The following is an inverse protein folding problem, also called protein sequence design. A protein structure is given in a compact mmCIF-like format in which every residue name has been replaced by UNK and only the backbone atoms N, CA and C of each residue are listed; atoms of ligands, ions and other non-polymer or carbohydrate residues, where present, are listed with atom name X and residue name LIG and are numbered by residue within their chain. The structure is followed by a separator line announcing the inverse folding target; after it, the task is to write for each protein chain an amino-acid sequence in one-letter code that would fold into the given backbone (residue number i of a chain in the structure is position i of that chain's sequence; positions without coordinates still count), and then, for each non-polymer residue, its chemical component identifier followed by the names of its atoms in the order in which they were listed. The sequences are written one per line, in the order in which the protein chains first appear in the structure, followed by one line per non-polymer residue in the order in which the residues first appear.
data_IF_404100755601
#
_entry.id   IF_404100755601
#
_cell.length_a   1.000
_cell.length_b   1.000
_cell.length_c   1.000
_cell.angle_alpha   90.00
_cell.angle_beta   90.00
_cell.angle_gamma   90.00
#
_symmetry.space_group_name_H-M   'P 1'
#
loop_
_entity.id
_entity.type
_entity.pdbx_description
1 polymer ?
#
# COMPACT_ATOMS: atom_id res chain seq x y z
N UNK A 1 11.39 9.98 16.93
CA UNK A 1 10.48 10.95 16.92
C UNK A 1 9.43 10.31 15.82
N UNK A 2 9.36 10.53 14.50
CA UNK A 2 8.60 10.38 13.72
C UNK A 2 7.77 9.58 13.82
N UNK A 3 8.33 8.08 13.95
CA UNK A 3 7.21 6.93 13.93
C UNK A 3 6.09 6.74 15.40
N UNK A 4 6.90 7.91 16.25
CA UNK A 4 5.87 8.10 17.56
C UNK A 4 4.55 9.48 16.97
N UNK A 5 4.90 10.21 16.61
CA UNK A 5 4.03 11.14 15.89
C UNK A 5 3.07 10.20 15.01
N UNK A 6 3.55 9.55 14.29
CA UNK A 6 2.49 8.27 12.72
C UNK A 6 1.94 7.84 13.85
N UNK A 7 2.32 7.05 14.82
CA UNK A 7 1.31 6.34 15.84
C UNK A 7 0.26 6.93 16.68
N UNK A 8 0.56 8.45 17.26
CA UNK A 8 -0.58 9.14 17.73
C UNK A 8 -1.25 10.28 16.74
N UNK A 9 -1.25 10.11 15.38
CA UNK A 9 -1.98 10.25 14.14
C UNK A 9 -2.52 9.05 13.39
N UNK A 10 -2.35 8.01 14.07
CA UNK A 10 -3.15 6.80 13.63
C UNK A 10 -3.86 6.01 15.01
N UNK A 11 -3.45 6.40 16.01
CA UNK A 11 -4.24 6.02 17.35
C UNK A 11 -3.82 4.85 18.09
N UNK A 12 -2.68 4.38 17.57
CA UNK A 12 -1.89 3.41 18.52
C UNK A 12 -0.82 3.81 19.48
N UNK A 13 -1.08 5.00 19.83
CA UNK A 13 -0.66 5.64 21.07
C UNK A 13 -1.71 6.49 21.43
N UNK A 14 -1.79 6.68 22.59
CA UNK A 14 -2.49 7.94 23.52
C UNK A 14 -1.31 8.95 23.82
N UNK A 15 -1.83 10.17 23.54
CA UNK A 15 -1.25 11.80 23.70
C UNK A 15 -1.02 11.62 25.27
N UNK A 16 0.30 11.90 25.77
CA UNK A 16 0.53 12.02 27.38
C UNK A 16 0.04 13.63 27.58
N UNK A 17 -0.14 14.71 27.13
CA UNK A 17 -1.13 15.88 27.31
C UNK A 17 -1.07 16.30 26.11
N UNK A 18 -1.95 17.20 25.72
CA UNK A 18 -3.14 17.86 24.81
C UNK A 18 -4.07 16.57 24.34
N UNK A 19 -4.41 17.31 22.52
CA UNK A 19 -5.60 16.35 21.86
C UNK A 19 -5.37 16.37 21.06
N UNK A 20 -5.43 15.13 19.84
CA UNK A 20 -5.50 14.47 19.38
C UNK A 20 -6.80 14.34 18.74
N UNK A 21 -7.59 15.29 17.39
CA UNK A 21 -9.11 14.89 17.35
C UNK A 21 -8.89 14.43 16.07
N UNK A 22 -9.85 13.69 15.20
CA UNK A 22 -9.42 12.93 13.70
C UNK A 22 -11.36 13.27 13.36
N UNK A 23 -11.52 13.48 11.99
CA UNK A 23 -12.38 13.25 11.08
C UNK A 23 -13.14 11.69 11.16
N UNK A 24 -14.78 11.74 11.83
CA UNK A 24 -14.95 10.33 11.84
C UNK A 24 -14.72 9.74 10.34
N UNK A 25 -15.37 10.22 9.43
CA UNK A 25 -14.68 9.57 8.22
C UNK A 25 -13.11 9.51 7.46
N UNK A 26 -12.31 10.16 8.42
CA UNK A 26 -10.65 9.79 8.31
C UNK A 26 -10.03 8.27 7.81
N UNK A 27 -9.45 8.67 6.77
CA UNK A 27 -8.94 6.87 5.99
C UNK A 27 -7.38 7.26 6.22
N UNK A 28 -6.40 6.62 7.39
CA UNK A 28 -5.14 6.74 6.55
C UNK A 28 -5.01 4.96 6.30
N UNK A 29 -3.90 5.38 5.42
CA UNK A 29 -3.24 4.42 4.60
C UNK A 29 -1.81 4.46 5.12
N UNK A 30 -1.41 3.29 5.81
CA UNK A 30 0.20 3.79 6.41
C UNK A 30 0.74 2.66 5.07
N UNK A 31 2.12 2.93 4.46
CA UNK A 31 3.25 2.15 4.41
C UNK A 31 4.71 2.07 5.09
N UNK A 32 4.76 0.96 5.17
CA UNK A 32 6.03 0.85 5.76
C UNK A 32 6.59 -0.40 5.45
N UNK A 33 8.03 -0.81 5.27
CA UNK A 33 8.47 -1.92 5.13
C UNK A 33 8.49 -3.20 5.58
N UNK A 34 7.46 -3.69 6.44
CA UNK A 34 7.13 -4.79 7.06
C UNK A 34 5.97 -5.18 5.93
N UNK A 35 5.34 -3.94 5.21
CA UNK A 35 3.95 -4.50 4.50
C UNK A 35 4.52 -5.05 2.91
N UNK A 36 5.74 -4.93 2.68
CA UNK A 36 6.48 -5.58 1.66
C UNK A 36 6.58 -6.98 1.88
N UNK A 37 6.87 -7.52 3.36
CA UNK A 37 7.42 -8.86 3.80
C UNK A 37 5.94 -9.65 3.73
N UNK A 38 4.60 -9.36 3.91
CA UNK A 38 3.30 -9.69 3.36
C UNK A 38 2.63 -9.81 2.24
N UNK A 39 3.04 -9.33 1.26
CA UNK A 39 2.87 -9.98 -0.15
C UNK A 39 2.52 -10.97 -0.02
N UNK A 40 1.69 -11.75 -0.92
CA UNK A 40 1.58 -13.23 -1.48
C UNK A 40 3.04 -13.53 -2.45
N UNK A 41 4.05 -14.02 -2.08
CA UNK A 41 4.94 -14.26 -3.04
C UNK A 41 5.20 -15.57 -3.92
N UNK A 42 4.01 -15.99 -3.74
CA UNK A 42 3.21 -16.91 -4.58
C UNK A 42 2.85 -16.53 -5.86
N UNK A 43 1.68 -15.75 -6.25
CA UNK A 43 1.06 -14.62 -6.90
C UNK A 43 1.72 -13.70 -7.55
N UNK A 44 1.28 -13.31 -8.42
CA UNK A 44 1.64 -11.88 -9.53
C UNK A 44 1.49 -10.76 -9.24
N UNK A 45 1.65 -10.04 -9.20
CA UNK A 45 0.60 -8.20 -8.77
C UNK A 45 -0.69 -8.25 -9.47
N UNK A 46 -0.29 -9.20 -10.99
CA UNK A 46 -2.03 -8.75 -11.79
C UNK A 46 -3.05 -9.66 -10.66
N UNK A 47 -2.68 -11.32 -10.36
CA UNK A 47 -3.73 -11.60 -9.63
C UNK A 47 -3.76 -11.27 -8.04
N UNK A 48 -2.98 -10.82 -7.74
CA UNK A 48 -3.19 -10.07 -5.97
C UNK A 48 -3.61 -9.07 -6.10
N UNK A 49 -3.96 -7.88 -7.25
CA UNK A 49 -4.71 -6.86 -7.37
C UNK A 49 -6.15 -7.16 -7.62
N UNK A 50 -6.47 -8.20 -8.53
CA UNK A 50 -7.47 -8.77 -8.75
C UNK A 50 -8.47 -9.46 -7.86
N UNK A 51 -7.62 -10.30 -6.91
CA UNK A 51 -8.02 -10.92 -5.93
C UNK A 51 -8.63 -10.16 -4.66
N UNK A 52 -7.87 -8.64 -4.48
CA UNK A 52 -8.56 -7.86 -3.70
C UNK A 52 -9.19 -6.88 -4.22
N UNK A 53 -9.43 -6.44 -5.46
CA UNK A 53 -10.43 -5.37 -6.31
C UNK A 53 -11.05 -6.13 -7.41
N UNK A 54 -12.36 -6.69 -6.89
CA UNK A 54 -13.07 -7.70 -8.14
C UNK A 54 -13.59 -7.21 -8.81
N UNK A 55 -14.11 -5.83 -8.54
CA UNK A 55 -14.91 -4.96 -9.12
C UNK A 55 -14.34 -4.36 -10.88
N UNK A 56 -12.65 -4.60 -11.04
CA UNK A 56 -11.98 -4.22 -12.10
C UNK A 56 -11.92 -5.41 -13.25
N UNK A 57 -12.10 -4.90 -14.53
CA UNK A 57 -11.59 -6.12 -15.50
C UNK A 57 -10.44 -5.97 -15.63
N UNK A 58 -9.76 -7.24 -16.10
CA UNK A 58 -8.59 -7.47 -16.43
C UNK A 58 -7.51 -6.50 -17.15
N UNK A 59 -7.99 -6.21 -18.12
CA UNK A 59 -7.55 -4.89 -18.08
C UNK A 59 -7.20 -3.53 -18.11
N UNK A 60 -8.64 -3.35 -17.38
CA UNK A 60 -8.77 -2.30 -16.07
C UNK A 60 -7.48 -2.45 -15.35
N UNK A 61 -7.30 -3.52 -14.76
CA UNK A 61 -6.70 -3.95 -13.55
C UNK A 61 -5.07 -3.43 -14.19
N UNK A 62 -4.60 -4.02 -15.28
CA UNK A 62 -3.55 -4.16 -16.13
C UNK A 62 -2.84 -2.35 -16.12
N UNK A 63 -4.10 -1.31 -16.32
CA UNK A 63 -3.65 0.13 -16.74
C UNK A 63 -3.17 0.45 -15.52
N UNK A 64 -4.28 -0.17 -14.57
CA UNK A 64 -4.41 0.57 -13.14
C UNK A 64 -2.66 0.34 -12.30
N UNK A 65 -2.33 -0.75 -12.18
CA UNK A 65 -1.04 -1.12 -12.06
C UNK A 65 0.07 -0.43 -12.69
N UNK A 66 0.13 -0.42 -13.80
CA UNK A 66 0.91 0.27 -14.89
C UNK A 66 1.05 1.49 -14.51
N UNK A 67 0.23 2.40 -13.91
CA UNK A 67 0.57 3.85 -13.74
C UNK A 67 1.44 3.79 -12.51
N UNK A 68 1.64 2.94 -11.53
CA UNK A 68 2.75 2.67 -10.54
C UNK A 68 4.02 2.30 -10.95
N UNK A 69 4.57 1.91 -12.43
CA UNK A 69 5.19 1.50 -12.34
C UNK A 69 5.66 0.23 -12.92
N UNK A 70 4.41 -0.86 -12.63
CA UNK A 70 4.34 -2.26 -12.89
C UNK A 70 4.13 -2.67 -13.99
N UNK A 71 5.05 -2.57 -15.10
CA UNK A 71 4.80 -2.66 -16.83
C UNK A 71 4.85 -3.95 -17.09
N UNK A 72 4.68 -4.84 -18.35
CA UNK A 72 5.01 -6.17 -19.03
C UNK A 72 5.45 -6.56 -18.31
N UNK A 73 6.43 -7.88 -18.45
CA UNK A 73 6.19 -8.86 -17.42
C UNK A 73 6.40 -8.86 -16.07
N UNK A 74 6.37 -7.67 -15.85
CA UNK A 74 6.84 -7.86 -14.27
C UNK A 74 5.42 -7.95 -13.70
N UNK A 75 4.39 -7.49 -14.49
CA UNK A 75 2.83 -7.83 -13.96
C UNK A 75 2.38 -9.38 -13.64
N UNK A 76 3.19 -10.62 -14.34
CA UNK A 76 2.86 -11.31 -14.29
C UNK A 76 4.11 -12.15 -14.05
N UNK A 77 5.05 -11.59 -13.18
CA UNK A 77 5.82 -12.50 -12.88
C UNK A 77 5.32 -12.36 -11.50
N UNK A 78 5.80 -13.74 -10.54
CA UNK A 78 5.59 -13.72 -9.73
C UNK A 78 6.54 -12.90 -8.21
N UNK A 79 5.60 -12.65 -7.47
CA UNK A 79 6.21 -11.11 -6.48
C UNK A 79 7.57 -12.10 -5.86
N UNK A 80 7.62 -13.11 -5.44
CA UNK A 80 8.58 -13.73 -5.40
C UNK A 80 10.24 -13.25 -5.85
N UNK A 81 9.64 -13.12 -7.36
CA UNK A 81 11.20 -12.58 -8.46
C UNK A 81 10.64 -11.14 -8.77
N UNK A 82 10.27 -10.60 -7.71
CA UNK A 82 10.27 -8.98 -8.36
C UNK A 82 11.76 -8.13 -7.15
N UNK A 83 12.00 -7.07 -8.20
CA UNK A 83 12.96 -6.57 -6.88
C UNK A 83 12.03 -5.73 -5.77
N UNK A 84 12.77 -5.59 -4.88
CA UNK A 84 12.56 -4.56 -3.59
C UNK A 84 11.42 -3.52 -4.25
N UNK A 85 12.24 -2.82 -5.20
CA UNK A 85 11.56 -1.08 -5.57
C UNK A 85 10.27 -1.67 -6.06
N UNK A 86 10.15 -2.94 -6.87
CA UNK A 86 8.88 -3.42 -8.30
C UNK A 86 7.68 -3.73 -6.41
N UNK A 87 8.38 -4.61 -5.36
CA UNK A 87 7.21 -4.97 -4.90
C UNK A 87 6.84 -3.68 -3.72
N UNK A 88 7.19 -2.53 -3.73
CA UNK A 88 7.16 -1.47 -2.70
C UNK A 88 6.21 -0.56 -3.68
N UNK A 89 6.20 -0.74 -5.36
CA UNK A 89 5.47 -0.69 -5.87
C UNK A 89 3.83 -0.87 -6.00
N UNK A 90 4.29 -2.74 -5.97
CA UNK A 90 2.76 -3.24 -5.72
C UNK A 90 1.67 -2.85 -4.54
N UNK A 91 2.81 -2.46 -2.94
CA UNK A 91 2.25 -2.44 -1.86
C UNK A 91 1.30 -0.81 -2.26
N UNK A 92 2.26 0.04 -2.48
CA UNK A 92 1.91 1.41 -3.02
C UNK A 92 0.51 1.37 -3.75
N UNK A 93 0.36 0.40 -5.32
CA UNK A 93 -0.71 0.68 -6.06
C UNK A 93 -1.76 0.06 -5.11
N UNK A 94 -1.58 -0.95 -4.09
CA UNK A 94 -2.57 -1.41 -3.20
C UNK A 94 -3.22 -0.74 -2.37
N UNK A 95 -2.03 0.38 -1.93
CA UNK A 95 -2.85 1.28 -0.74
C UNK A 95 -3.59 2.35 -1.48
N UNK A 96 -2.85 2.91 -2.49
CA UNK A 96 -3.74 3.96 -3.48
C UNK A 96 -5.05 3.37 -3.71
N UNK A 97 -5.04 2.16 -3.71
CA UNK A 97 -6.40 1.20 -4.45
C UNK A 97 -7.58 1.83 -3.22
N UNK A 98 -6.94 1.24 -2.15
CA UNK A 98 -8.21 1.59 -0.86
C UNK A 98 -8.51 2.89 -0.34
N UNK A 99 -8.28 4.00 -1.35
CA UNK A 99 -8.54 5.17 -1.17
C UNK A 99 -8.31 6.14 0.07
N UNK A 100 -7.39 5.93 0.35
CA UNK A 100 -7.50 6.59 1.63
C UNK A 100 -7.09 8.09 1.39
N UNK A 101 -8.28 8.96 2.55
CA UNK A 101 -7.82 10.10 3.09
C UNK A 101 -6.38 10.87 3.11
N UNK A 102 -5.59 9.76 3.65
CA UNK A 102 -4.16 10.28 3.84
C UNK A 102 -3.38 9.32 3.89
N UNK A 103 -2.09 9.23 3.09
CA UNK A 103 -1.29 7.86 3.09
C UNK A 103 0.21 8.86 3.59
N UNK A 104 0.51 7.82 4.88
CA UNK A 104 1.40 7.85 5.76
C UNK A 104 2.86 6.87 5.33
N UNK A 105 3.38 7.61 4.83
CA UNK A 105 5.00 7.22 4.17
C UNK A 105 5.85 6.98 4.94
N UNK A 106 6.65 5.89 6.23
CA UNK A 106 7.71 5.56 6.74
C UNK A 106 8.65 4.66 5.74
N UNK A 107 9.55 5.83 5.51
CA UNK A 107 10.79 5.48 4.63
C UNK A 107 10.80 4.76 3.58
N UNK A 108 9.88 5.75 2.40
CA UNK A 108 10.40 5.44 0.88
C UNK A 108 11.58 5.95 0.70
N UNK A 109 12.82 4.84 0.44
CA UNK A 109 14.15 5.40 -0.94
C UNK A 109 13.95 4.01 -1.41
#
# INVERSE_FOLDING_TARGET
GKSTLLKLMVGTLEPLDGMVKRHNHLRIGQYHQHLTELLPMDKTPLEYMMDEYKDLSLEQMRSQIGRFGITGPAQTLKIKHLSDGLKSRVVFAWLAYRNPHMLLLDEPT
#
